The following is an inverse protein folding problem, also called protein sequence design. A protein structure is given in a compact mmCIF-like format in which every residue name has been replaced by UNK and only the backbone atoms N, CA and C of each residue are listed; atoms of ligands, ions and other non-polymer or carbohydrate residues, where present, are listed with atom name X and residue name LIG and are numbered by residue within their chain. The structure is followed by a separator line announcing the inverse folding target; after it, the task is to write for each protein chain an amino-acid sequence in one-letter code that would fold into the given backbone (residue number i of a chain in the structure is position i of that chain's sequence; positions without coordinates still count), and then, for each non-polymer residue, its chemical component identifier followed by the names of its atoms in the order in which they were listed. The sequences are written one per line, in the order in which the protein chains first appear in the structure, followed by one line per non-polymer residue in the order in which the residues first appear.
data_IF_477081295337
#
_entry.id   IF_477081295337
#
_cell.length_a   1.000
_cell.length_b   1.000
_cell.length_c   1.000
_cell.angle_alpha   90.00
_cell.angle_beta   90.00
_cell.angle_gamma   90.00
#
_symmetry.space_group_name_H-M   'P 1'
#
loop_
_entity.id
_entity.type
_entity.pdbx_description
1 polymer ?
#
# COMPACT_ATOMS: atom_id res chain seq x y z
N UNK A 1 -21.89 10.21 1.84
CA UNK A 1 -20.04 10.16 0.88
C UNK A 1 -19.03 10.29 1.97
N UNK A 2 -18.59 9.91 2.14
CA UNK A 2 -17.63 9.52 3.63
C UNK A 2 -16.14 9.00 2.26
N UNK A 3 -14.76 9.45 2.87
CA UNK A 3 -13.59 9.29 2.30
C UNK A 3 -12.22 9.31 3.34
N UNK A 4 -11.62 9.05 3.26
CA UNK A 4 -10.46 8.20 3.95
C UNK A 4 -9.03 7.76 3.20
N UNK A 5 -8.22 8.97 3.25
CA UNK A 5 -6.54 8.43 2.68
C UNK A 5 -6.10 8.37 3.79
N UNK A 6 -5.20 7.33 3.67
CA UNK A 6 -4.04 7.01 4.62
C UNK A 6 -3.07 6.48 3.48
N UNK A 7 -1.86 7.29 4.09
CA UNK A 7 -0.45 6.94 2.74
C UNK A 7 0.58 7.33 3.50
N UNK A 8 1.47 6.22 2.85
CA UNK A 8 3.19 6.28 2.89
C UNK A 8 3.54 6.75 1.89
N UNK A 9 4.90 7.59 2.22
CA UNK A 9 5.64 8.00 1.18
C UNK A 9 6.92 7.82 1.68
N UNK A 10 7.79 6.98 0.79
CA UNK A 10 9.48 6.72 0.66
C UNK A 10 10.20 6.97 -0.39
N UNK A 11 11.58 7.23 -0.10
CA UNK A 11 12.38 7.38 -0.76
C UNK A 11 13.19 6.38 -0.91
N UNK A 12 13.82 5.34 -1.91
CA UNK A 12 14.45 4.42 -1.68
C UNK A 12 15.72 5.03 -1.96
N UNK A 13 16.49 4.41 -1.35
CA UNK A 13 18.25 4.89 -1.08
C UNK A 13 18.89 3.35 -1.09
N UNK A 14 20.51 3.68 -1.55
CA UNK A 14 21.13 1.98 -1.42
C UNK A 14 21.81 2.60 0.18
N UNK A 15 22.26 1.62 0.70
CA UNK A 15 23.38 1.50 1.89
C UNK A 15 24.35 1.68 1.75
N UNK A 16 25.12 2.26 1.05
CA UNK A 16 26.63 2.35 0.10
C UNK A 16 26.90 0.92 -0.25
N UNK A 17 26.22 -0.40 0.11
CA UNK A 17 26.44 -1.63 -0.09
C UNK A 17 26.06 -2.47 -1.43
N UNK A 18 24.75 -1.29 -1.88
CA UNK A 18 24.29 -1.89 -2.89
C UNK A 18 22.92 -2.43 -3.00
N UNK A 19 22.52 -2.55 -1.55
CA UNK A 19 21.25 -3.05 -1.10
C UNK A 19 19.98 -1.74 -0.45
N UNK A 20 19.14 -2.30 -1.00
CA UNK A 20 17.78 -0.93 -1.07
C UNK A 20 17.45 -0.31 0.25
N UNK A 21 17.50 0.41 0.61
CA UNK A 21 17.26 1.21 1.81
C UNK A 21 15.68 2.24 1.76
N UNK A 22 14.09 2.29 2.58
CA UNK A 22 13.45 3.38 2.44
C UNK A 22 13.61 4.14 3.68
N UNK A 23 13.44 5.59 3.28
CA UNK A 23 13.59 6.85 4.09
C UNK A 23 12.06 7.08 3.63
N UNK A 24 11.35 6.76 4.68
CA UNK A 24 10.09 6.84 4.88
C UNK A 24 9.92 8.55 5.58
N UNK A 25 9.19 9.22 4.83
CA UNK A 25 9.40 10.70 5.14
C UNK A 25 9.15 11.28 6.49
N UNK A 26 8.17 9.72 7.00
CA UNK A 26 7.86 10.45 8.75
C UNK A 26 9.53 9.65 9.51
N UNK A 27 9.88 8.95 9.21
CA UNK A 27 11.87 8.67 10.49
C UNK A 27 12.90 10.03 9.47
N UNK A 28 13.72 9.24 10.60
CA UNK A 28 15.44 10.06 9.94
C UNK A 28 16.02 8.64 9.91
N UNK A 29 15.48 7.64 10.22
CA UNK A 29 16.19 6.80 9.83
C UNK A 29 15.94 5.75 8.65
N UNK A 30 16.68 5.62 7.44
CA UNK A 30 16.14 4.62 6.56
C UNK A 30 15.82 2.98 7.33
N UNK A 31 14.64 3.00 6.23
CA UNK A 31 14.16 1.01 6.40
C UNK A 31 14.41 -0.09 5.57
N UNK A 32 14.75 -0.93 5.97
CA UNK A 32 14.82 -2.30 5.17
C UNK A 32 13.74 -2.11 4.63
N UNK A 33 13.55 -3.36 3.68
CA UNK A 33 11.96 -3.77 2.45
C UNK A 33 11.47 -5.05 3.56
N UNK A 34 11.86 -5.49 4.60
CA UNK A 34 10.96 -6.20 5.86
C UNK A 34 10.10 -5.02 6.25
N UNK A 35 10.96 -4.04 6.84
CA UNK A 35 10.60 -3.28 7.96
C UNK A 35 9.49 -2.31 6.96
N UNK A 36 9.93 -1.59 5.92
CA UNK A 36 8.94 -1.31 5.29
C UNK A 36 7.44 -1.90 5.02
N UNK A 37 7.51 -3.16 5.01
CA UNK A 37 6.48 -3.95 4.60
C UNK A 37 5.73 -4.44 5.90
N UNK A 38 6.48 -4.60 7.01
CA UNK A 38 5.49 -4.65 8.56
C UNK A 38 5.05 -2.92 8.76
N UNK A 39 5.57 -1.78 8.74
CA UNK A 39 4.90 -0.50 8.19
C UNK A 39 3.77 -0.69 7.66
N UNK A 40 3.54 -0.76 6.45
CA UNK A 40 2.32 -0.75 5.29
C UNK A 40 1.63 -1.61 6.33
N UNK A 41 1.58 -2.97 6.66
CA UNK A 41 0.89 -3.35 7.46
C UNK A 41 0.50 -3.17 8.28
N UNK A 42 0.97 -2.57 9.55
CA UNK A 42 0.77 -1.68 10.34
C UNK A 42 -0.14 -0.54 10.33
N UNK A 43 0.21 0.11 9.60
CA UNK A 43 -0.78 1.22 8.93
C UNK A 43 -2.28 0.56 8.43
N UNK A 44 -2.54 -0.78 7.61
CA UNK A 44 -3.48 -1.47 7.12
C UNK A 44 -4.46 -1.52 8.72
N UNK A 45 -3.67 -2.27 9.39
CA UNK A 45 -4.34 -3.06 10.22
C UNK A 45 -5.22 -1.98 11.68
N UNK A 46 -4.30 -1.27 12.12
CA UNK A 46 -4.58 -0.15 12.99
C UNK A 46 -5.00 1.05 12.27
N UNK A 47 -4.82 1.68 11.59
CA UNK A 47 -5.65 3.09 10.50
C UNK A 47 -6.55 2.17 9.88
N UNK A 48 -6.45 1.66 8.29
CA UNK A 48 -7.62 1.55 7.11
C UNK A 48 -8.20 0.34 7.91
N UNK A 49 -7.95 -0.58 8.03
CA UNK A 49 -8.80 -2.00 8.63
C UNK A 49 -10.12 -1.59 9.73
N UNK A 50 -9.63 -0.42 11.04
CA UNK A 50 -10.75 0.20 11.87
C UNK A 50 -11.75 0.84 11.74
N UNK A 51 -11.64 1.64 9.91
CA UNK A 51 -12.54 2.68 9.62
C UNK A 51 -13.15 1.88 8.36
N UNK A 52 -13.40 0.45 7.89
CA UNK A 52 -13.48 0.10 6.75
C UNK A 52 -15.08 -0.61 7.12
N UNK A 53 -16.53 -0.25 6.87
CA UNK A 53 -17.50 -0.83 6.92
C UNK A 53 -17.73 -1.46 5.95
N UNK A 54 -18.91 -2.20 5.87
CA UNK A 54 -19.50 -3.53 5.24
C UNK A 54 -20.09 -1.92 4.45
N UNK A 55 -20.38 -2.55 2.44
CA UNK A 55 -20.24 -1.69 1.82
C UNK A 55 -19.28 -0.55 1.00
N UNK A 56 -18.11 -0.80 2.05
CA UNK A 56 -17.13 0.37 1.47
C UNK A 56 -16.71 0.03 0.52
N UNK A 57 -15.66 0.70 -0.62
CA UNK A 57 -14.79 0.53 -1.62
C UNK A 57 -12.81 0.38 -0.74
N UNK A 58 -12.00 -0.36 -0.87
CA UNK A 58 -10.74 -0.37 -0.82
C UNK A 58 -9.88 0.21 -1.97
N UNK A 59 -9.62 1.15 -2.09
CA UNK A 59 -8.57 1.33 -3.28
C UNK A 59 -7.49 1.68 -2.65
N UNK A 60 -6.18 0.74 -3.28
CA UNK A 60 -4.88 0.73 -2.84
C UNK A 60 -3.77 1.07 -4.23
N UNK A 61 -3.42 2.32 -4.44
CA UNK A 61 -2.70 3.02 -5.09
C UNK A 61 -1.15 3.25 -4.84
N UNK A 62 -0.36 2.80 -5.71
CA UNK A 62 0.92 3.17 -5.38
C UNK A 62 1.34 3.86 -6.78
N UNK A 63 1.90 5.23 -5.92
CA UNK A 63 2.54 6.26 -7.37
C UNK A 63 4.25 6.04 -6.98
N UNK A 64 5.12 6.05 -8.51
CA UNK A 64 5.93 6.44 -8.45
C UNK A 64 6.41 7.91 -8.68
N UNK A 65 7.11 8.76 -8.11
CA UNK A 65 7.42 10.14 -8.86
C UNK A 65 8.27 10.40 -10.21
N UNK A 66 9.12 9.56 -10.24
CA UNK A 66 10.12 10.06 -10.90
C UNK A 66 10.58 8.42 -11.77
N UNK A 67 10.14 7.98 -13.09
CA UNK A 67 9.60 9.01 -13.76
C UNK A 67 7.87 8.24 -13.31
N UNK A 68 6.94 9.60 -13.59
CA UNK A 68 5.62 9.02 -12.80
C UNK A 68 4.90 8.21 -13.11
N UNK A 69 4.40 6.88 -12.70
CA UNK A 69 3.68 5.82 -12.81
C UNK A 69 2.69 5.94 -11.43
N UNK A 70 1.82 5.53 -11.60
CA UNK A 70 0.63 5.11 -10.89
C UNK A 70 0.23 4.14 -11.24
N UNK A 71 -0.40 2.83 -10.51
CA UNK A 71 -1.20 1.87 -10.39
C UNK A 71 -2.30 1.57 -9.33
N UNK A 72 -3.25 1.14 -9.52
CA UNK A 72 -3.99 1.35 -8.64
C UNK A 72 -5.23 -0.05 -8.54
N UNK A 73 -5.64 -0.59 -7.56
CA UNK A 73 -6.06 -1.58 -7.35
C UNK A 73 -7.34 -1.64 -6.73
N UNK A 74 -8.92 -1.88 -6.79
CA UNK A 74 -9.76 -1.51 -5.86
C UNK A 74 -10.86 -2.74 -5.68
N UNK A 75 -10.98 -2.85 -4.21
CA UNK A 75 -11.44 -4.33 -3.74
C UNK A 75 -12.55 -3.47 -2.75
N UNK A 76 -13.96 -4.42 -3.20
CA UNK A 76 -15.27 -4.26 -2.54
C UNK A 76 -15.11 -4.64 -1.09
N UNK A 77 -15.42 -4.31 0.11
CA UNK A 77 -16.03 -5.06 1.63
C UNK A 77 -17.39 -5.24 1.64
N UNK A 78 -17.30 -6.67 1.12
CA UNK A 78 -19.11 -6.74 1.20
C UNK A 78 -19.79 -6.96 2.23
N UNK A 79 -21.03 -7.47 2.83
CA UNK A 79 -21.98 -7.47 3.72
C UNK A 79 -21.51 -8.52 4.46
N UNK A 80 -21.04 -9.65 4.04
CA UNK A 80 -20.05 -10.51 4.74
C UNK A 80 -19.17 -10.57 5.04
N UNK A 81 -18.48 -9.43 5.06
CA UNK A 81 -17.19 -8.77 5.55
C UNK A 81 -15.94 -9.39 4.84
N UNK A 82 -16.57 -9.73 3.52
CA UNK A 82 -15.28 -10.67 2.58
C UNK A 82 -15.02 -9.36 1.44
N UNK A 83 -13.46 -9.11 1.40
CA UNK A 83 -13.28 -8.69 0.14
C UNK A 83 -13.23 -9.31 -0.71
N UNK A 84 -14.01 -8.77 -2.16
CA UNK A 84 -14.05 -9.07 -3.41
C UNK A 84 -13.61 -8.17 -4.59
N UNK A 85 -13.30 -8.05 -5.68
CA UNK A 85 -12.97 -7.29 -7.07
C UNK A 85 -11.79 -7.53 -7.35
N UNK A 86 -11.26 -6.31 -7.92
CA UNK A 86 -10.01 -6.52 -8.84
C UNK A 86 -8.59 -7.50 -8.54
N UNK A 87 -8.66 -8.57 -9.11
CA UNK A 87 -7.16 -9.25 -9.00
C UNK A 87 -7.42 -9.98 -7.58
N UNK A 88 -8.53 -10.18 -6.88
CA UNK A 88 -9.04 -11.25 -6.03
C UNK A 88 -9.70 -12.35 -6.58
N UNK A 89 -8.73 -13.59 -6.87
CA UNK A 89 -9.78 -14.77 -7.46
C UNK A 89 -10.68 -15.01 -6.98
N UNK A 90 -10.56 -15.09 -5.37
CA UNK A 90 -11.93 -15.07 -4.18
C UNK A 90 -12.26 -14.35 -3.09
N UNK A 91 -13.47 -14.46 -3.20
CA UNK A 91 -13.64 -13.49 -1.79
C UNK A 91 -12.47 -14.12 -0.84
N UNK A 92 -11.95 -12.75 -0.16
CA UNK A 92 -11.26 -13.57 1.09
C UNK A 92 -11.28 -12.10 2.63
N UNK A 93 -11.37 -12.82 4.10
CA UNK A 93 -11.42 -11.90 4.99
C UNK A 93 -9.65 -11.08 5.08
N UNK A 94 -9.09 -11.10 4.48
CA UNK A 94 -7.63 -10.24 4.26
C UNK A 94 -7.07 -9.95 2.96
N UNK A 95 -7.62 -9.08 2.43
CA UNK A 95 -6.86 -8.35 1.41
C UNK A 95 -5.05 -8.04 1.05
N UNK A 96 -4.80 -7.57 2.04
CA UNK A 96 -3.37 -7.80 2.80
C UNK A 96 -2.21 -8.76 1.57
N UNK A 97 -2.40 -10.09 1.58
CA UNK A 97 -1.51 -10.86 0.96
C UNK A 97 -1.94 -10.90 -0.68
N UNK A 98 -2.95 -10.23 -1.44
CA UNK A 98 -2.93 -10.11 -2.68
C UNK A 98 -1.95 -8.71 -2.82
N UNK A 99 -2.65 -7.59 -2.05
CA UNK A 99 -2.03 -6.36 -1.92
C UNK A 99 -0.63 -6.41 -1.76
N UNK A 100 -0.10 -7.03 -1.24
CA UNK A 100 1.44 -7.64 -1.54
C UNK A 100 2.04 -8.26 -2.52
N UNK A 101 1.26 -8.73 -3.27
CA UNK A 101 1.62 -9.35 -4.32
C UNK A 101 1.49 -8.44 -5.77
N UNK A 102 0.49 -7.70 -5.58
CA UNK A 102 0.29 -6.40 -6.09
C UNK A 102 1.75 -5.32 -6.25
N UNK A 103 2.11 -5.57 -4.81
CA UNK A 103 3.15 -4.34 -4.71
C UNK A 103 4.44 -4.43 -5.09
N UNK A 104 5.08 -6.01 -4.70
CA UNK A 104 6.11 -6.65 -4.87
C UNK A 104 6.86 -6.72 -6.00
N UNK A 105 5.82 -6.97 -7.50
CA UNK A 105 6.62 -6.48 -8.47
C UNK A 105 7.42 -5.42 -9.33
N UNK A 106 5.97 -4.18 -8.64
CA UNK A 106 6.56 -2.75 -8.39
C UNK A 106 7.79 -2.30 -8.20
N UNK A 107 7.90 -2.92 -7.03
CA UNK A 107 9.37 -2.67 -5.60
C UNK A 107 10.41 -3.31 -6.36
N UNK A 108 10.50 -4.68 -7.51
CA UNK A 108 11.62 -4.48 -8.08
C UNK A 108 11.57 -4.22 -9.16
N UNK A 109 11.13 -2.73 -9.44
CA UNK A 109 11.56 -1.94 -10.79
C UNK A 109 11.61 -0.32 -10.13
N UNK A 110 11.60 -0.21 -8.46
CA UNK A 110 12.12 0.84 -8.31
C UNK A 110 13.65 0.58 -7.57
N UNK A 111 14.68 2.04 -8.30
CA UNK A 111 15.70 2.01 -7.82
C UNK A 111 16.19 3.18 -7.00
N UNK A 112 17.46 3.05 -6.42
CA UNK A 112 18.05 4.12 -5.26
C UNK A 112 17.78 5.53 -6.42
N UNK A 113 17.43 6.48 -5.80
CA UNK A 113 16.39 7.73 -6.04
C UNK A 113 15.13 8.13 -6.20
N UNK A 114 14.74 6.77 -6.62
CA UNK A 114 12.99 7.27 -6.60
C UNK A 114 12.31 7.36 -5.47
N UNK A 115 11.04 8.19 -5.54
CA UNK A 115 10.23 8.08 -4.21
C UNK A 115 8.96 8.04 -4.79
N UNK A 116 8.41 7.28 -3.87
CA UNK A 116 7.14 6.28 -4.43
C UNK A 116 6.39 7.03 -2.90
N UNK A 117 4.93 6.90 -3.18
CA UNK A 117 3.73 6.51 -2.26
C UNK A 117 2.80 5.45 -2.22
N UNK A 118 2.41 4.98 -1.36
CA UNK A 118 1.29 4.10 -1.27
C UNK A 118 -0.06 4.77 -0.62
N UNK A 119 -1.21 4.86 -1.30
CA UNK A 119 -2.15 4.98 -0.88
C UNK A 119 -3.17 3.97 -0.54
N UNK A 120 -3.74 3.66 0.57
CA UNK A 120 -5.19 2.91 0.68
C UNK A 120 -5.92 4.06 1.07
N UNK A 121 -7.04 4.27 -0.01
CA UNK A 121 -8.37 5.08 0.32
C UNK A 121 -9.56 4.16 0.31
N UNK A 122 -10.40 4.61 1.20
CA UNK A 122 -11.51 4.39 1.73
C UNK A 122 -12.50 5.09 1.35
N UNK A 123 -13.59 4.53 0.44
CA UNK A 123 -14.52 5.54 -0.19
C UNK A 123 -15.85 4.41 0.55
N UNK A 124 -16.77 5.17 1.20
CA UNK A 124 -18.36 5.06 1.69
C UNK A 124 -19.12 5.73 0.36
N UNK A 125 -20.05 4.87 -0.50
CA UNK A 125 -21.00 5.79 -1.50
C UNK A 125 -21.96 6.62 -0.66
#
# INVERSE_FOLDING_TARGET
MFEADFRITAQVRSDGQGQRVFRVTEREAPASDAEFLSRLAEMYQQGVYTVLLPGDDLTVAVRLDLPPREVERTVHLGEDRLFEGEGLPEPTADPLPFLRAFYEPLMQRVKPGDVFTITFRVQRP
#
